data_IF_005248467150
#
_entry.id   IF_005248467150
#
_cell.length_a   1.000
_cell.length_b   1.000
_cell.length_c   1.000
_cell.angle_alpha   90.00
_cell.angle_beta   90.00
_cell.angle_gamma   90.00
#
_symmetry.space_group_name_H-M   'P 1'
#
loop_
_entity.id
_entity.type
_entity.pdbx_description
1 polymer ?
#
# COMPACT_ATOMS: atom_id res chain seq x y z
N UNK A 1 -25.83 5.04 9.50
CA UNK A 1 -24.80 4.88 9.30
C UNK A 1 -23.96 3.58 10.18
N UNK A 2 -23.41 3.98 11.75
CA UNK A 2 -23.39 3.26 12.57
C UNK A 2 -23.56 2.05 13.14
N UNK A 3 -25.07 2.15 13.09
CA UNK A 3 -26.05 1.03 13.33
C UNK A 3 -26.26 0.28 12.31
N UNK A 4 -25.97 0.05 11.12
CA UNK A 4 -26.26 -0.21 9.60
C UNK A 4 -24.80 -1.46 9.97
N UNK A 5 -23.48 -0.36 10.29
CA UNK A 5 -22.50 -1.10 10.64
C UNK A 5 -22.63 -2.25 11.68
N UNK A 6 -22.71 -1.71 12.73
CA UNK A 6 -23.05 -3.23 13.89
C UNK A 6 -23.97 -4.26 13.56
N UNK A 7 -25.31 -3.68 13.10
CA UNK A 7 -26.02 -4.62 12.67
C UNK A 7 -25.22 -5.65 11.19
N UNK A 8 -24.83 -5.45 10.40
CA UNK A 8 -24.33 -5.97 9.12
C UNK A 8 -22.71 -6.35 9.57
N UNK A 9 -22.44 -6.11 10.34
CA UNK A 9 -20.87 -6.47 10.75
C UNK A 9 -19.86 -5.89 9.67
N UNK A 10 -20.12 -4.74 8.77
CA UNK A 10 -19.37 -3.86 7.82
C UNK A 10 -18.42 -2.90 8.56
N UNK A 11 -16.96 -3.29 7.61
CA UNK A 11 -16.08 -1.71 8.56
C UNK A 11 -16.10 -0.87 7.37
N UNK A 12 -16.73 -0.86 6.63
CA UNK A 12 -16.57 -0.12 5.31
C UNK A 12 -18.00 0.20 4.76
N UNK A 13 -18.62 1.32 4.17
CA UNK A 13 -19.33 1.52 3.70
C UNK A 13 -19.36 2.39 2.59
N UNK A 14 -20.20 2.55 1.91
CA UNK A 14 -20.77 3.76 0.66
C UNK A 14 -21.45 3.99 0.40
N UNK A 15 -22.06 4.89 1.12
CA UNK A 15 -23.79 5.93 0.61
C UNK A 15 -23.65 6.60 -0.31
N UNK A 16 -24.68 6.85 -1.32
CA UNK A 16 -24.70 7.28 -3.05
C UNK A 16 -26.23 8.33 -2.21
N UNK A 17 -25.77 9.54 -2.71
CA UNK A 17 -27.29 10.60 -2.69
C UNK A 17 -26.97 11.08 -3.49
N UNK A 18 -27.56 11.64 -3.99
CA UNK A 18 -28.29 12.33 -5.27
C UNK A 18 -29.50 13.30 -4.73
N UNK A 19 -29.60 14.24 -4.65
CA UNK A 19 -29.98 15.83 -4.47
C UNK A 19 -29.94 17.38 -5.60
N UNK A 20 -31.38 17.90 -5.77
CA UNK A 20 -31.63 19.08 -6.71
C UNK A 20 -30.08 20.06 -6.40
N UNK A 21 -29.98 20.37 -4.86
CA UNK A 21 -28.40 20.89 -4.66
C UNK A 21 -27.38 20.47 -4.76
N UNK A 22 -26.87 18.97 -4.51
CA UNK A 22 -25.82 18.02 -4.77
C UNK A 22 -26.23 17.24 -5.26
N UNK A 23 -25.87 17.13 -6.93
CA UNK A 23 -26.54 16.36 -7.83
C UNK A 23 -25.10 15.04 -7.38
N UNK A 24 -25.96 13.96 -7.33
CA UNK A 24 -24.48 12.64 -7.45
C UNK A 24 -23.28 12.93 -6.38
N UNK A 25 -23.28 12.42 -4.95
CA UNK A 25 -22.19 12.39 -4.10
C UNK A 25 -22.25 10.62 -3.84
N UNK A 26 -20.76 10.40 -3.72
CA UNK A 26 -20.25 9.53 -2.97
C UNK A 26 -19.81 9.59 -1.77
N UNK A 27 -20.21 8.78 -0.73
CA UNK A 27 -20.00 9.29 1.17
C UNK A 27 -18.99 7.85 1.06
N UNK A 28 -17.68 7.76 1.18
CA UNK A 28 -17.33 6.58 2.25
C UNK A 28 -16.50 6.46 3.43
N UNK A 29 -17.20 5.88 4.01
CA UNK A 29 -16.72 5.47 5.38
C UNK A 29 -16.43 4.41 5.85
N UNK A 30 -14.99 4.08 6.72
CA UNK A 30 -14.64 3.41 7.35
C UNK A 30 -15.35 2.99 8.62
N UNK A 31 -15.39 2.10 9.48
CA UNK A 31 -15.76 1.98 11.01
C UNK A 31 -14.57 1.23 11.58
N UNK A 32 -14.74 1.66 12.52
CA UNK A 32 -13.52 0.80 14.41
C UNK A 32 -14.50 0.86 15.11
N UNK A 33 -14.35 -0.45 15.50
CA UNK A 33 -15.25 -1.04 16.70
C UNK A 33 -16.67 -0.59 16.35
N UNK A 34 -17.36 -0.48 15.28
CA UNK A 34 -19.04 0.05 15.01
C UNK A 34 -19.20 1.14 14.84
N UNK A 35 -17.89 2.50 15.19
CA UNK A 35 -17.86 4.04 15.24
C UNK A 35 -17.27 4.13 13.93
N UNK A 36 -17.59 5.15 13.67
CA UNK A 36 -16.76 6.37 12.19
C UNK A 36 -15.92 6.32 12.73
N UNK A 37 -14.72 5.93 11.85
CA UNK A 37 -13.47 5.92 12.11
C UNK A 37 -12.86 7.27 11.34
N UNK A 38 -13.58 6.96 9.64
CA UNK A 38 -13.39 8.52 8.79
C UNK A 38 -14.44 8.24 7.71
N UNK A 39 -14.48 9.42 7.38
CA UNK A 39 -15.61 9.71 6.78
C UNK A 39 -15.29 10.34 5.28
N UNK A 40 -15.12 10.31 3.85
CA UNK A 40 -14.88 11.27 3.04
C UNK A 40 -16.36 11.54 2.10
N UNK A 41 -16.55 12.68 1.37
CA UNK A 41 -17.47 13.30 0.84
C UNK A 41 -17.14 13.35 -0.62
N UNK A 42 -17.47 12.57 -1.71
CA UNK A 42 -17.07 13.04 -3.19
C UNK A 42 -18.01 13.56 -3.76
N UNK A 43 -18.48 14.53 -4.61
CA UNK A 43 -19.09 14.95 -5.61
C UNK A 43 -18.20 14.10 -7.38
N UNK A 44 -19.54 13.35 -7.78
CA UNK A 44 -19.03 12.57 -8.95
C UNK A 44 -19.60 13.66 -9.86
N UNK A 45 -18.53 13.99 -10.58
CA UNK A 45 -18.78 14.99 -12.18
C UNK A 45 -18.49 14.26 -13.22
N UNK A 46 -18.01 12.93 -13.46
CA UNK A 46 -18.21 12.28 -14.33
C UNK A 46 -18.24 10.79 -14.23
N UNK A 47 -19.19 9.66 -15.01
CA UNK A 47 -19.70 8.62 -14.85
C UNK A 47 -19.49 7.67 -16.06
N UNK A 48 -18.54 7.12 -16.49
CA UNK A 48 -19.06 6.53 -17.56
C UNK A 48 -19.00 5.03 -17.02
N UNK A 49 -20.14 4.14 -17.43
CA UNK A 49 -20.22 2.84 -16.65
C UNK A 49 -19.31 1.63 -17.59
N UNK A 50 -19.62 0.57 -17.37
CA UNK A 50 -19.24 -0.63 -18.30
C UNK A 50 -19.31 -0.73 -19.84
N UNK A 51 -19.17 -0.90 -20.47
CA UNK A 51 -19.58 -1.10 -21.83
C UNK A 51 -20.19 -2.72 -22.17
N UNK A 52 -20.95 -2.22 -22.85
CA UNK A 52 -21.80 -3.52 -22.87
C UNK A 52 -20.78 -5.23 -23.61
N UNK A 53 -20.28 -4.80 -24.47
CA UNK A 53 -19.57 -5.91 -24.93
C UNK A 53 -18.08 -5.79 -24.26
N UNK A 54 -17.98 -5.63 -22.96
CA UNK A 54 -16.42 -5.89 -22.79
C UNK A 54 -16.00 -6.92 -21.95
N UNK A 55 -15.16 -7.54 -22.17
CA UNK A 55 -14.99 -9.30 -21.36
C UNK A 55 -14.35 -8.61 -20.16
N UNK A 56 -14.95 -8.83 -18.70
CA UNK A 56 -15.33 -8.63 -17.37
C UNK A 56 -14.06 -9.64 -16.69
N UNK A 57 -13.68 -8.97 -15.97
CA UNK A 57 -12.36 -9.77 -14.83
C UNK A 57 -13.53 -10.97 -14.25
N UNK A 58 -12.42 -12.09 -13.87
CA UNK A 58 -12.96 -13.57 -13.73
C UNK A 58 -13.96 -13.31 -11.97
N UNK A 59 -14.89 -13.79 -11.69
CA UNK A 59 -14.76 -13.68 -10.66
C UNK A 59 -13.93 -14.59 -9.62
N UNK A 60 -13.80 -13.77 -8.49
CA UNK A 60 -13.24 -14.49 -7.58
C UNK A 60 -11.27 -13.91 -7.73
N UNK A 61 -11.39 -13.25 -8.77
CA UNK A 61 -9.76 -12.58 -8.98
C UNK A 61 -9.45 -11.49 -8.41
N UNK A 62 -8.21 -11.67 -7.76
CA UNK A 62 -7.39 -10.45 -6.97
C UNK A 62 -7.36 -9.17 -7.73
N UNK A 63 -7.65 -7.92 -7.44
CA UNK A 63 -7.38 -6.81 -8.24
C UNK A 63 -5.99 -6.78 -8.01
N UNK A 64 -5.50 -5.66 -8.57
CA UNK A 64 -4.19 -4.98 -8.20
C UNK A 64 -4.96 -3.18 -8.38
N UNK A 65 -4.56 -2.72 -7.11
CA UNK A 65 -4.82 -1.29 -6.96
C UNK A 65 -3.62 -0.70 -7.07
N UNK A 66 -3.43 0.32 -7.83
CA UNK A 66 -2.46 1.41 -7.79
C UNK A 66 -2.72 2.98 -7.58
N UNK A 67 -2.76 3.68 -6.28
CA UNK A 67 -3.05 5.15 -6.16
C UNK A 67 -1.78 5.77 -6.16
N UNK A 68 -1.83 6.79 -7.59
CA UNK A 68 -0.64 7.12 -8.00
C UNK A 68 -1.01 9.06 -8.27
N UNK A 69 -0.25 9.67 -8.36
CA UNK A 69 -0.42 11.08 -8.43
C UNK A 69 0.14 12.01 -7.26
N UNK A 70 1.12 13.30 -7.38
CA UNK A 70 1.85 13.72 -6.07
C UNK A 70 0.78 13.98 -5.17
N UNK A 71 -0.45 14.63 -5.24
CA UNK A 71 -1.44 14.85 -4.28
C UNK A 71 -1.17 14.14 -2.86
N UNK A 72 -1.23 12.70 -3.38
CA UNK A 72 -1.33 11.40 -2.27
C UNK A 72 -0.18 11.52 -1.31
N UNK A 73 1.06 12.44 -1.67
CA UNK A 73 2.24 12.20 -0.43
C UNK A 73 2.33 13.63 0.01
N UNK A 74 1.29 14.81 -0.86
CA UNK A 74 1.77 16.17 0.04
C UNK A 74 1.17 16.43 1.66
N UNK A 75 -0.82 15.67 1.72
CA UNK A 75 -1.26 16.12 2.98
C UNK A 75 -2.28 14.72 3.58
N UNK A 76 -1.67 14.60 4.54
CA UNK A 76 -2.22 13.17 5.52
C UNK A 76 -3.57 13.30 5.11
N UNK A 77 -4.69 14.30 4.88
CA UNK A 77 -6.27 14.14 4.32
C UNK A 77 -5.99 12.85 2.84
N UNK A 78 -4.85 13.05 2.18
CA UNK A 78 -4.75 12.35 0.55
C UNK A 78 -4.03 11.16 1.15
N UNK A 79 -2.92 11.16 1.88
CA UNK A 79 -2.66 9.99 2.63
C UNK A 79 -4.06 9.15 3.38
N UNK A 80 -4.67 9.39 3.86
CA UNK A 80 -5.63 8.90 4.15
C UNK A 80 -6.64 8.03 3.28
N UNK A 81 -6.95 8.78 2.24
CA UNK A 81 -7.98 8.95 1.11
C UNK A 81 -7.09 8.01 0.31
N UNK A 82 -5.83 7.80 0.17
CA UNK A 82 -5.36 6.56 -0.72
C UNK A 82 -5.34 5.15 0.30
N UNK A 83 -5.23 5.68 1.52
CA UNK A 83 -5.33 4.63 2.42
C UNK A 83 -7.12 3.44 2.38
N UNK A 84 -8.14 4.66 2.49
CA UNK A 84 -9.29 4.35 2.43
C UNK A 84 -9.98 3.99 0.86
N UNK A 85 -9.16 4.32 -0.36
CA UNK A 85 -9.09 3.29 -1.19
C UNK A 85 -8.68 1.99 -1.62
N UNK A 86 -7.48 2.06 -1.54
CA UNK A 86 -6.80 0.64 -0.79
C UNK A 86 -7.57 -0.26 -0.13
N UNK A 87 -7.83 0.31 0.94
CA UNK A 87 -9.24 -0.91 1.73
C UNK A 87 -10.36 -1.63 0.78
N UNK A 88 -10.61 -0.21 0.39
CA UNK A 88 -11.77 -0.52 -0.07
C UNK A 88 -11.85 -1.30 -1.31
N UNK A 89 -10.78 -0.94 -2.11
CA UNK A 89 -10.37 -1.96 -3.65
C UNK A 89 -9.77 -3.35 -3.75
N UNK A 90 -8.93 -3.37 -2.17
CA UNK A 90 -7.56 -4.40 -2.05
C UNK A 90 -8.62 -5.93 -2.32
N UNK A 91 -9.69 -5.73 -1.32
CA UNK A 91 -10.29 -7.48 -1.25
C UNK A 91 -9.46 -7.60 0.24
N UNK A 92 -9.61 -9.27 0.33
CA UNK A 92 -9.01 -10.21 1.24
C UNK A 92 -7.84 -9.80 1.15
N UNK A 93 -7.10 -9.82 2.51
CA UNK A 93 -5.90 -9.80 2.97
C UNK A 93 -5.10 -11.30 2.95
N UNK A 94 -3.91 -11.80 1.82
CA UNK A 94 -3.64 -13.34 1.31
C UNK A 94 -2.10 -13.04 2.20
N UNK A 95 -1.77 -12.90 3.20
CA UNK A 95 -0.43 -12.98 3.61
C UNK A 95 -0.12 -14.28 3.51
N UNK A 96 1.44 -14.66 3.00
CA UNK A 96 1.63 -15.87 3.24
C UNK A 96 0.84 -16.84 2.55
N UNK A 97 0.23 -16.67 1.44
CA UNK A 97 -0.75 -17.61 0.78
C UNK A 97 0.32 -17.46 -0.68
N UNK A 98 0.47 -18.97 -1.34
CA UNK A 98 0.76 -18.62 -2.89
C UNK A 98 -0.78 -18.33 -3.89
N UNK A 99 0.08 -17.06 -4.67
CA UNK A 99 -1.08 -16.71 -5.24
C UNK A 99 -0.89 -17.22 -6.62
N UNK A 100 -2.23 -17.29 -7.14
CA UNK A 100 -1.97 -17.71 -8.57
C UNK A 100 -1.81 -16.39 -9.79
N UNK A 101 -1.19 -17.05 -10.36
CA UNK A 101 -0.51 -15.60 -11.23
C UNK A 101 -1.79 -15.00 -12.28
N UNK A 102 -2.29 -16.15 -13.04
CA UNK A 102 -3.31 -16.16 -13.78
C UNK A 102 -4.89 -15.24 -13.35
N UNK A 103 -4.93 -15.26 -11.88
CA UNK A 103 -6.02 -14.53 -10.86
C UNK A 103 -5.34 -13.50 -11.14
N UNK A 104 -4.43 -12.66 -11.23
CA UNK A 104 -4.29 -11.15 -11.25
C UNK A 104 -4.89 -10.64 -12.89
N UNK A 105 -6.27 -10.67 -12.98
CA UNK A 105 -6.36 -10.12 -14.49
C UNK A 105 -7.05 -8.70 -14.69
N UNK A 106 -7.32 -8.05 -13.21
CA UNK A 106 -8.17 -6.91 -13.47
C UNK A 106 -6.87 -5.73 -12.65
N UNK A 107 -7.10 -4.55 -12.96
CA UNK A 107 -6.10 -3.40 -12.44
C UNK A 107 -7.43 -2.27 -11.93
N UNK A 108 -7.17 -2.03 -10.93
CA UNK A 108 -8.31 -0.70 -10.26
C UNK A 108 -7.06 0.70 -10.48
N UNK A 109 -7.17 1.57 -10.99
CA UNK A 109 -6.35 2.73 -10.74
C UNK A 109 -6.47 3.88 -10.38
N UNK A 110 -6.30 4.46 -9.48
CA UNK A 110 -6.66 5.64 -8.23
C UNK A 110 -5.68 6.71 -8.85
N UNK A 111 -6.42 7.78 -9.51
CA UNK A 111 -5.30 9.11 -10.38
C UNK A 111 -5.50 10.06 -8.95
N UNK A 112 -4.80 10.68 -8.06
CA UNK A 112 -5.33 12.20 -7.66
C UNK A 112 -4.59 13.01 -8.53
N UNK A 113 -5.37 14.27 -8.62
CA UNK A 113 -4.46 15.43 -9.38
C UNK A 113 -5.18 16.60 -8.99
N UNK A 114 -4.38 17.86 -8.81
CA UNK A 114 -4.76 19.22 -8.00
C UNK A 114 -5.01 19.95 -9.51
N UNK A 115 -6.12 20.77 -9.51
CA UNK A 115 -6.37 21.89 -11.13
C UNK A 115 -6.60 23.00 -9.67
N UNK A 116 -5.70 24.24 -10.43
CA UNK A 116 -5.44 25.58 -10.00
C UNK A 116 -6.76 26.23 -10.49
N UNK A 117 -7.73 26.71 -9.82
CA UNK A 117 -9.20 27.68 -10.37
C UNK A 117 -8.21 29.53 -10.44
N UNK A 118 -7.79 29.26 -11.71
CA UNK A 118 -7.14 30.35 -12.12
C UNK A 118 -7.91 31.95 -11.57
N UNK A 119 -9.78 31.61 -11.88
CA UNK A 119 -10.63 32.43 -11.45
C UNK A 119 -10.85 32.84 -9.90
N UNK A 120 -10.26 32.44 -8.62
CA UNK A 120 -9.94 32.53 -7.22
C UNK A 120 -9.03 33.28 -7.51
N UNK A 121 -7.89 32.78 -8.41
CA UNK A 121 -6.46 34.18 -7.75
C UNK A 121 -6.62 35.46 -8.32
N UNK A 122 -7.86 35.77 -8.76
CA UNK A 122 -7.57 37.19 -9.44
C UNK A 122 -8.63 37.91 -7.37
N UNK A 123 -9.30 37.50 -6.76
CA UNK A 123 -9.33 37.72 -4.94
C UNK A 123 -9.03 38.06 -4.06
N UNK A 124 -7.95 37.03 -4.07
CA UNK A 124 -7.48 36.82 -2.67
C UNK A 124 -5.86 36.80 -2.39
N UNK A 125 -5.33 38.38 -2.13
CA UNK A 125 -4.47 39.04 -1.90
C UNK A 125 -3.70 38.26 -0.69
N UNK A 126 -4.53 37.33 0.30
CA UNK A 126 -4.17 36.91 1.44
C UNK A 126 -3.28 35.58 1.09
N UNK A 127 -2.07 35.75 1.54
CA UNK A 127 -0.24 35.05 0.86
C UNK A 127 -1.16 33.88 1.88
N UNK A 128 -1.46 32.56 1.97
CA UNK A 128 -1.62 31.11 2.72
C UNK A 128 -2.37 30.20 2.17
N UNK A 129 -3.41 30.36 1.11
CA UNK A 129 -4.55 29.70 1.27
C UNK A 129 -4.74 29.26 -0.21
N UNK A 130 -4.00 28.50 -0.97
CA UNK A 130 -4.45 28.12 -2.16
C UNK A 130 -5.24 27.00 -2.61
N UNK A 131 -6.62 27.18 -2.15
CA UNK A 131 -7.78 26.37 -2.38
C UNK A 131 -7.77 26.02 -3.48
N UNK A 132 -6.70 24.93 -3.70
CA UNK A 132 -6.35 23.72 -4.63
C UNK A 132 -7.56 22.57 -4.63
N UNK A 133 -8.63 22.93 -5.75
CA UNK A 133 -9.24 21.54 -5.76
C UNK A 133 -8.77 20.41 -6.08
N UNK A 134 -9.16 19.16 -5.13
CA UNK A 134 -8.20 17.97 -5.63
C UNK A 134 -9.75 16.98 -5.96
N UNK A 135 -9.20 16.51 -7.62
CA UNK A 135 -9.67 15.28 -7.82
C UNK A 135 -9.37 14.00 -7.88
N UNK A 136 -10.68 12.99 -8.06
CA UNK A 136 -9.84 11.42 -7.43
C UNK A 136 -10.42 11.05 -9.24
N UNK A 137 -9.41 10.25 -9.85
CA UNK A 137 -10.27 10.03 -11.54
C UNK A 137 -9.93 8.32 -10.60
N UNK A 138 -10.59 7.25 -11.01
CA UNK A 138 -10.68 6.00 -10.99
C UNK A 138 -11.12 5.12 -12.27
N UNK A 139 -10.43 4.32 -12.83
CA UNK A 139 -10.52 3.60 -13.79
C UNK A 139 -10.30 1.76 -13.72
N UNK A 140 -10.68 1.12 -14.28
CA UNK A 140 -10.65 -0.05 -14.09
C UNK A 140 -10.19 -0.48 -15.81
N UNK A 141 -8.89 -1.47 -15.39
CA UNK A 141 -8.78 -2.03 -16.60
C UNK A 141 -8.68 -3.63 -16.76
N UNK A 142 -9.04 -4.10 -17.31
CA UNK A 142 -8.12 -6.03 -17.81
C UNK A 142 -7.21 -6.22 -18.08
N UNK A 143 -6.31 -7.00 -17.28
CA UNK A 143 -4.74 -7.49 -17.89
C UNK A 143 -4.61 -8.22 -18.58
N UNK A 144 -3.95 -8.49 -19.52
CA UNK A 144 -3.69 -9.66 -20.34
C UNK A 144 -2.41 -9.75 -20.15
N UNK A 145 -2.03 -10.97 -20.04
CA UNK A 145 -0.63 -11.38 -19.72
C UNK A 145 0.21 -12.46 -21.22
N UNK A 146 0.16 -11.60 -22.10
CA UNK A 146 0.52 -12.31 -23.34
C UNK A 146 2.39 -12.57 -23.19
N UNK A 147 2.53 -13.89 -23.78
CA UNK A 147 4.03 -14.71 -24.09
C UNK A 147 4.83 -13.76 -24.88
N UNK A 148 6.27 -13.83 -23.79
CA UNK A 148 7.13 -13.35 -24.98
C UNK A 148 7.30 -13.48 -26.22
N UNK A 149 6.76 -14.66 -26.77
CA UNK A 149 7.17 -15.12 -28.17
C UNK A 149 6.25 -14.63 -29.48
N UNK A 150 5.22 -14.38 -28.54
CA UNK A 150 4.06 -13.70 -29.55
C UNK A 150 5.03 -12.28 -30.21
N UNK A 151 4.90 -12.44 -31.60
CA UNK A 151 5.22 -11.05 -32.33
C UNK A 151 4.71 -9.83 -31.66
N UNK A 152 4.88 -8.91 -31.00
CA UNK A 152 4.54 -7.18 -31.21
C UNK A 152 5.53 -6.91 -31.83
N UNK A 153 5.43 -5.99 -32.84
CA UNK A 153 6.40 -5.03 -33.37
C UNK A 153 7.70 -4.59 -32.26
N UNK A 154 8.62 -4.18 -32.79
CA UNK A 154 9.96 -3.76 -31.51
C UNK A 154 9.32 -2.44 -31.34
N UNK A 155 9.10 -1.63 -32.13
CA UNK A 155 9.12 -0.05 -32.05
C UNK A 155 7.61 0.44 -31.05
N UNK A 156 6.89 -1.00 -30.64
CA UNK A 156 6.09 -0.21 -29.32
C UNK A 156 6.50 -0.64 -28.42
N UNK A 157 7.41 -1.06 -28.42
CA UNK A 157 8.36 -1.49 -27.02
C UNK A 157 8.87 -0.07 -26.21
N UNK A 158 8.19 0.14 -25.40
CA UNK A 158 9.28 0.94 -24.29
C UNK A 158 10.57 0.55 -23.66
N UNK A 159 11.28 1.39 -23.38
CA UNK A 159 12.92 0.65 -23.07
C UNK A 159 13.16 -0.08 -21.88
N UNK A 160 12.04 0.25 -20.97
CA UNK A 160 11.40 -1.02 -19.93
C UNK A 160 11.32 -2.62 -20.02
N UNK A 161 10.60 -2.41 -21.04
CA UNK A 161 9.73 -3.62 -21.39
C UNK A 161 10.79 -4.48 -22.51
N UNK A 162 12.28 -4.21 -22.98
CA UNK A 162 13.22 -5.31 -23.61
C UNK A 162 13.96 -6.09 -22.48
N UNK A 163 14.03 -5.36 -21.38
CA UNK A 163 14.65 -5.68 -20.19
C UNK A 163 14.05 -7.18 -19.73
N UNK A 164 12.67 -6.63 -19.55
CA UNK A 164 11.68 -7.25 -18.71
C UNK A 164 11.38 -9.08 -20.07
N UNK A 165 11.78 -8.54 -21.06
CA UNK A 165 11.77 -9.64 -22.50
C UNK A 165 12.56 -10.51 -22.27
N UNK A 166 14.28 -9.76 -21.97
CA UNK A 166 15.36 -10.81 -21.93
C UNK A 166 15.21 -11.66 -21.10
N UNK A 167 14.78 -11.50 -19.80
CA UNK A 167 14.19 -12.29 -18.86
C UNK A 167 12.60 -13.07 -18.45
N UNK A 168 12.44 -13.37 -19.73
CA UNK A 168 11.36 -14.13 -20.17
C UNK A 168 10.16 -14.07 -18.48
N UNK A 169 9.91 -12.32 -19.10
CA UNK A 169 8.62 -11.87 -17.90
C UNK A 169 7.40 -11.57 -19.04
N UNK A 170 6.21 -12.26 -18.64
CA UNK A 170 5.31 -11.92 -19.20
C UNK A 170 4.80 -10.70 -19.90
N UNK A 171 4.80 -10.03 -20.77
CA UNK A 171 3.75 -8.89 -21.44
C UNK A 171 2.91 -8.56 -20.84
N UNK A 172 3.10 -7.48 -20.04
CA UNK A 172 1.23 -7.11 -20.02
C UNK A 172 0.12 -6.23 -20.54
N UNK A 173 -0.39 -6.33 -21.35
CA UNK A 173 -1.34 -5.42 -21.94
C UNK A 173 -2.33 -5.03 -21.16
N UNK A 174 -3.02 -3.82 -21.33
CA UNK A 174 -4.14 -3.27 -20.23
C UNK A 174 -5.53 -2.96 -21.54
N UNK A 175 -7.03 -3.34 -21.31
CA UNK A 175 -8.18 -2.87 -21.74
C UNK A 175 -8.54 -2.39 -21.07
N UNK A 176 -9.22 -0.80 -21.09
CA UNK A 176 -9.86 -0.37 -20.13
C UNK A 176 -11.68 -1.00 -20.65
N UNK A 177 -12.10 -1.52 -19.48
CA UNK A 177 -13.13 -1.96 -19.08
C UNK A 177 -14.62 -1.40 -19.55
N UNK A 178 -14.60 -0.10 -18.80
CA UNK A 178 -15.27 1.17 -18.99
C UNK A 178 -15.85 0.82 -17.10
N UNK A 179 -15.55 1.89 -16.12
CA UNK A 179 -16.18 2.08 -15.03
C UNK A 179 -14.96 3.19 -14.69
N UNK A 180 -15.25 4.89 -15.43
CA UNK A 180 -14.79 5.42 -15.10
C UNK A 180 -14.98 6.53 -14.06
N UNK A 181 -14.83 6.77 -12.87
CA UNK A 181 -15.63 7.91 -11.76
C UNK A 181 -14.37 9.01 -11.90
N UNK A 182 -14.90 10.42 -12.11
CA UNK A 182 -13.94 11.21 -11.99
C UNK A 182 -15.06 12.14 -10.99
N UNK A 183 -14.45 12.46 -9.66
CA UNK A 183 -14.83 12.75 -8.42
C UNK A 183 -14.27 14.05 -7.80
N UNK A 184 -14.84 14.83 -7.49
CA UNK A 184 -13.97 15.85 -6.76
C UNK A 184 -14.61 15.80 -4.99
N UNK A 185 -13.24 16.17 -4.44
CA UNK A 185 -13.66 15.98 -2.84
C UNK A 185 -14.06 17.01 -2.22
N UNK A 186 -15.29 17.01 -1.49
CA UNK A 186 -16.01 18.27 -0.74
C UNK A 186 -15.79 18.14 0.60
N UNK A 187 -16.29 17.11 1.00
CA UNK A 187 -16.13 17.23 3.03
C UNK A 187 -15.12 15.85 3.00
N UNK A 188 -14.17 16.26 3.98
CA UNK A 188 -13.49 15.30 5.17
C UNK A 188 -13.53 15.08 6.56
N UNK A 189 -13.47 13.81 7.26
CA UNK A 189 -13.55 14.08 8.50
C UNK A 189 -12.26 13.05 8.62
N UNK A 190 -11.00 13.34 9.34
CA UNK A 190 -9.98 12.33 9.31
C UNK A 190 -10.07 11.53 10.66
N UNK A 191 -9.51 10.41 10.87
CA UNK A 191 -9.20 9.90 12.39
C UNK A 191 -8.68 10.88 13.72
N UNK A 192 -9.38 10.40 14.50
CA UNK A 192 -8.19 11.38 15.70
C UNK A 192 -7.14 10.15 16.15
N UNK A 193 -5.67 10.78 16.12
CA UNK A 193 -4.85 9.97 15.94
C UNK A 193 -5.11 9.31 17.25
N UNK A 194 -5.12 8.86 18.40
CA UNK A 194 -5.70 8.40 19.30
C UNK A 194 -6.50 6.68 19.12
N UNK A 195 -7.88 7.18 18.10
CA UNK A 195 -8.15 5.82 17.65
C UNK A 195 -7.81 5.29 16.39
N UNK A 196 -6.71 5.93 15.57
CA UNK A 196 -6.42 5.75 14.54
C UNK A 196 -5.24 4.60 14.70
N UNK A 197 -4.35 5.33 16.10
CA UNK A 197 -3.54 4.19 16.89
C UNK A 197 -4.22 3.10 17.12
N UNK A 198 -5.11 3.45 18.17
CA UNK A 198 -5.91 1.59 18.90
C UNK A 198 -6.16 0.70 17.46
N UNK A 199 -6.78 1.55 16.51
CA UNK A 199 -7.15 0.78 14.87
C UNK A 199 -5.66 -0.14 14.39
N UNK A 200 -4.57 0.44 14.49
CA UNK A 200 -3.56 -0.09 13.82
C UNK A 200 -2.76 -1.19 14.37
N UNK A 201 -3.24 -1.28 15.52
CA UNK A 201 -2.57 -2.24 17.06
C UNK A 201 -2.45 -3.23 16.11
N UNK A 202 -1.38 -4.37 15.88
CA UNK A 202 -1.40 -5.97 15.61
C UNK A 202 -1.47 -6.34 16.75
N UNK A 203 -2.29 -7.29 16.82
CA UNK A 203 -2.20 -8.23 18.26
C UNK A 203 -0.65 -9.27 18.39
N UNK A 204 -0.79 -8.78 19.48
CA UNK A 204 0.61 -9.80 19.87
C UNK A 204 1.25 -11.15 19.74
N UNK A 205 -0.30 -11.95 18.82
CA UNK A 205 0.28 -13.17 18.79
C UNK A 205 0.53 -13.46 17.42
N UNK A 206 0.15 -12.62 16.50
CA UNK A 206 0.50 -12.41 14.97
C UNK A 206 1.93 -11.81 15.01
N UNK A 207 2.43 -10.73 15.52
CA UNK A 207 3.70 -10.18 15.90
C UNK A 207 4.68 -10.82 16.41
N UNK A 208 5.46 -11.51 14.90
CA UNK A 208 6.68 -12.49 15.63
C UNK A 208 7.70 -11.72 16.68
N UNK A 209 7.77 -12.28 17.89
CA UNK A 209 8.52 -11.91 18.81
C UNK A 209 10.31 -12.40 18.25
N UNK A 210 10.39 -11.15 17.92
CA UNK A 210 12.02 -11.12 17.85
C UNK A 210 12.96 -11.31 19.03
N UNK A 211 13.77 -12.55 19.21
CA UNK A 211 14.58 -12.91 20.14
C UNK A 211 15.74 -12.60 20.29
N UNK A 212 16.91 -12.07 20.87
CA UNK A 212 17.91 -11.63 20.42
C UNK A 212 19.17 -12.25 20.68
N UNK A 213 19.47 -12.23 19.37
CA UNK A 213 20.81 -13.16 19.00
C UNK A 213 20.06 -14.91 18.67
N UNK A 214 18.73 -15.13 18.67
CA UNK A 214 18.08 -16.65 17.91
C UNK A 214 17.89 -16.16 16.61
N UNK A 215 18.40 -17.43 16.26
CA UNK A 215 18.02 -17.20 14.48
C UNK A 215 17.44 -18.69 14.21
N UNK A 216 16.88 -19.01 13.12
CA UNK A 216 15.90 -20.31 13.01
C UNK A 216 16.41 -20.09 11.18
N UNK A 217 17.29 -21.55 11.21
CA UNK A 217 17.70 -21.52 9.85
C UNK A 217 16.54 -22.18 8.88
N UNK A 218 16.71 -22.65 7.66
CA UNK A 218 15.91 -22.82 6.89
C UNK A 218 15.27 -24.10 7.16
N UNK A 219 16.30 -25.15 8.01
CA UNK A 219 14.91 -26.38 8.37
C UNK A 219 14.68 -26.50 9.79
N UNK A 220 14.73 -25.14 10.45
CA UNK A 220 13.50 -25.08 11.01
C UNK A 220 14.51 -24.74 12.51
N UNK A 221 15.49 -25.30 12.71
CA UNK A 221 16.61 -25.02 14.06
C UNK A 221 16.90 -23.90 14.58
N UNK A 222 17.06 -23.70 15.76
CA UNK A 222 17.39 -22.67 16.04
C UNK A 222 18.96 -22.00 16.59
N UNK A 223 19.21 -21.56 16.20
CA UNK A 223 20.71 -21.10 16.38
C UNK A 223 20.66 -19.87 17.25
N UNK A 224 21.20 -19.73 18.38
CA UNK A 224 21.69 -19.10 19.40
C UNK A 224 23.09 -18.79 18.78
N UNK A 225 23.26 -17.23 19.16
CA UNK A 225 24.81 -16.63 18.48
C UNK A 225 25.10 -16.15 19.98
N UNK A 226 26.07 -16.41 20.81
CA UNK A 226 27.08 -16.26 21.64
C UNK A 226 28.15 -15.28 21.45
N UNK A 227 28.20 -13.83 21.53
CA UNK A 227 29.00 -12.89 21.33
C UNK A 227 29.90 -12.80 22.64
N UNK A 228 30.98 -13.68 22.42
CA UNK A 228 32.38 -13.66 23.46
C UNK A 228 33.41 -12.47 22.98
N UNK A 229 33.41 -11.48 24.36
CA UNK A 229 34.30 -10.58 24.19
C UNK A 229 35.76 -10.50 24.00
N UNK A 230 35.84 -9.70 23.41
CA UNK A 230 37.81 -10.09 23.67
C UNK A 230 38.46 -10.27 24.33
N UNK A 231 39.08 -11.36 24.68
CA UNK A 231 39.79 -11.56 25.99
C UNK A 231 41.03 -10.59 26.07
N UNK A 232 41.51 -10.34 27.40
CA UNK A 232 42.62 -9.69 27.29
C UNK A 232 43.03 -10.66 28.31
N UNK A 233 44.20 -10.99 27.74
CA UNK A 233 45.20 -12.03 28.18
C UNK A 233 46.15 -11.27 29.06
N UNK A 234 46.88 -9.77 29.29
CA UNK A 234 46.99 -9.04 29.61
C UNK A 234 47.57 -9.73 31.59
N UNK A 235 46.33 -9.63 32.02
CA UNK A 235 45.80 -9.84 33.64
C UNK A 235 45.98 -11.22 33.30
N UNK A 236 46.48 -12.30 32.64
CA UNK A 236 46.47 -13.36 32.95
C UNK A 236 47.77 -13.94 34.03
N UNK A 237 47.81 -14.40 35.30
CA UNK A 237 49.09 -14.52 35.38
C UNK A 237 49.08 -16.49 35.91
N UNK A 238 50.35 -16.57 35.06
CA UNK A 238 50.38 -18.06 34.53
C UNK A 238 51.08 -18.09 36.11
N UNK A 239 51.08 -20.00 36.83
CA UNK A 239 51.66 -20.08 37.91
C UNK A 239 53.30 -20.23 37.27
N UNK A 240 54.39 -19.52 37.21
CA UNK A 240 55.61 -19.53 36.93
C UNK A 240 56.12 -21.20 37.62
N UNK A 241 56.08 -21.92 37.02
CA UNK A 241 57.15 -23.38 37.40
C UNK A 241 58.11 -23.02 37.06
N UNK A 242 58.96 -23.05 38.40
CA UNK A 242 60.44 -22.54 38.59
C UNK A 242 61.42 -22.89 37.53
N UNK A 243 61.02 -24.17 36.46
CA UNK A 243 61.83 -24.88 35.60
C UNK A 243 61.80 -23.49 34.32
N UNK A 244 60.88 -22.61 34.43
CA UNK A 244 61.15 -22.01 32.80
C UNK A 244 61.77 -20.67 33.59
N UNK A 245 62.11 -20.01 35.03
CA UNK A 245 63.27 -19.72 35.74
C UNK A 245 64.38 -19.62 35.34
N UNK A 246 64.75 -20.90 34.92
CA UNK A 246 66.39 -21.29 34.93
C UNK A 246 66.85 -21.18 33.31
N UNK A 247 66.03 -21.71 32.54
CA UNK A 247 66.42 -21.76 31.53
C UNK A 247 66.64 -20.28 30.66
N UNK A 248 66.10 -19.21 30.97
CA UNK A 248 66.41 -17.87 30.48
C UNK A 248 67.89 -17.58 31.64
N UNK A 249 68.59 -18.25 32.51
CA UNK A 249 69.59 -17.49 33.66
C UNK A 249 70.88 -18.64 32.96
N UNK A 250 70.58 -19.23 32.15
CA UNK A 250 72.16 -20.03 31.76
C UNK A 250 73.06 -19.42 30.40
N UNK A 251 72.51 -18.21 30.20
CA UNK A 251 73.14 -17.68 28.67
C UNK A 251 73.63 -16.13 28.87
N UNK A 252 74.29 -15.99 30.32
CA UNK A 252 75.26 -15.04 30.92
C UNK A 252 76.79 -15.94 30.81
#
# INVERSE_FOLDING_TARGET
>A
MEQLSYKHGSSISIFANSSKKHPFRLIFTRYYDSHILDMYEFNVLNYKGISPNMELPKYGSKPIVICQGAPFESDDVYKSIRTMFFDTFSGPIVRGSKLFLKGFDHLILVTAYETDNEEINKQSTIIGSMNSKIYIDIRSYLIRLNRPSEQVPSELLIRSDQNLVLNGSPRVVLSEIGLQIKMELVKHQIPDKSILKSAMIVPREIKPKKIKNVTTNVLGESIGRIHVGKQDLSTLNTPHAGILSKINRSKE
#
